data_IF_446697332609
#
_entry.id   IF_446697332609
#
_cell.length_a   1.000
_cell.length_b   1.000
_cell.length_c   1.000
_cell.angle_alpha   90.00
_cell.angle_beta   90.00
_cell.angle_gamma   90.00
#
_symmetry.space_group_name_H-M   'P 1'
#
loop_
_entity.id
_entity.type
_entity.pdbx_description
1 polymer ?
#
# COMPACT_ATOMS: atom_id res chain seq x y z
N UNK A 1 19.49 7.36 64.31
CA UNK A 1 20.12 7.89 63.10
C UNK A 1 20.48 7.42 61.75
N UNK A 2 19.84 5.95 61.41
CA UNK A 2 19.76 5.70 60.35
C UNK A 2 19.35 6.40 59.18
N UNK A 3 20.11 7.18 58.67
CA UNK A 3 20.21 8.11 57.14
C UNK A 3 19.42 6.94 56.21
N UNK A 4 18.28 6.64 56.26
CA UNK A 4 17.60 5.92 55.12
C UNK A 4 17.71 7.09 54.02
N UNK A 5 18.99 6.64 53.15
CA UNK A 5 18.97 7.55 51.85
C UNK A 5 17.69 7.16 51.23
N UNK A 6 16.86 7.72 51.13
CA UNK A 6 15.40 7.78 50.48
C UNK A 6 15.91 8.10 48.51
N UNK A 7 16.25 7.42 48.41
CA UNK A 7 16.02 6.70 46.60
C UNK A 7 17.43 7.55 46.11
N UNK A 8 18.36 6.59 45.99
CA UNK A 8 19.23 6.48 44.41
C UNK A 8 18.10 5.91 43.31
N UNK A 9 16.92 6.96 43.44
CA UNK A 9 16.09 6.41 42.23
C UNK A 9 16.68 7.18 40.74
N UNK A 10 16.49 6.53 39.69
CA UNK A 10 16.76 7.06 38.62
C UNK A 10 15.72 7.73 37.90
N UNK A 11 15.54 9.42 38.67
CA UNK A 11 14.38 9.70 38.15
C UNK A 11 13.95 9.78 36.87
N UNK A 12 14.67 9.25 35.58
CA UNK A 12 14.62 9.30 34.17
C UNK A 12 13.75 8.04 33.64
N UNK A 13 14.47 6.82 34.87
CA UNK A 13 13.38 5.09 34.67
C UNK A 13 12.12 5.76 35.30
N UNK A 14 11.85 6.89 36.56
CA UNK A 14 10.94 7.13 36.59
C UNK A 14 9.70 7.69 36.06
N UNK A 15 10.06 7.93 35.32
CA UNK A 15 9.46 8.92 33.89
C UNK A 15 8.94 8.10 32.58
N UNK A 16 10.16 7.24 32.72
CA UNK A 16 10.20 6.13 31.67
C UNK A 16 8.78 5.35 31.91
N UNK A 17 8.69 5.05 32.95
CA UNK A 17 7.41 4.20 33.57
C UNK A 17 6.25 5.15 33.67
N UNK A 18 5.82 5.96 33.73
CA UNK A 18 5.03 7.23 33.40
C UNK A 18 4.80 7.51 34.82
N UNK A 19 4.96 7.18 36.18
CA UNK A 19 5.00 7.63 37.28
C UNK A 19 5.20 9.24 37.77
N UNK A 20 4.76 9.72 37.07
CA UNK A 20 5.36 11.53 37.42
C UNK A 20 4.62 12.23 38.57
N UNK A 21 3.95 11.65 39.70
CA UNK A 21 3.50 11.60 40.61
C UNK A 21 5.08 12.03 41.44
N UNK A 22 5.81 10.82 41.33
CA UNK A 22 7.01 10.46 41.95
C UNK A 22 8.07 11.91 41.89
N UNK A 23 7.71 11.86 40.00
CA UNK A 23 8.65 12.94 39.86
C UNK A 23 9.00 14.21 40.31
N UNK A 24 7.10 14.44 39.79
CA UNK A 24 6.74 15.89 40.40
C UNK A 24 6.73 16.14 42.29
N UNK A 25 6.77 15.26 42.75
CA UNK A 25 6.98 14.84 44.38
C UNK A 25 8.91 15.23 44.21
N UNK A 26 9.91 14.69 43.48
CA UNK A 26 11.02 14.77 43.40
C UNK A 26 11.43 16.34 43.17
N UNK A 27 10.90 16.69 42.25
CA UNK A 27 11.14 18.19 41.83
C UNK A 27 10.50 19.39 42.79
N UNK A 28 10.13 18.73 43.77
CA UNK A 28 9.29 19.91 45.27
C UNK A 28 10.58 19.98 45.90
N UNK A 29 11.55 18.45 46.02
CA UNK A 29 11.81 18.70 47.29
C UNK A 29 13.78 18.57 46.52
N UNK A 30 14.13 19.57 45.79
CA UNK A 30 15.27 19.44 45.34
C UNK A 30 16.44 19.81 45.74
N UNK A 31 16.42 20.35 47.14
CA UNK A 31 17.11 20.92 47.74
C UNK A 31 18.16 18.93 48.48
N UNK A 32 17.16 17.93 48.44
CA UNK A 32 17.70 16.94 48.85
C UNK A 32 18.54 15.63 48.04
N UNK A 33 18.69 16.42 46.75
CA UNK A 33 19.17 15.51 45.77
C UNK A 33 19.91 16.38 44.90
N UNK A 34 21.10 15.73 44.17
CA UNK A 34 21.88 16.77 43.29
C UNK A 34 21.46 15.81 41.85
N UNK A 35 20.06 17.30 41.75
CA UNK A 35 19.30 16.93 40.62
C UNK A 35 20.21 17.96 38.88
N UNK A 36 20.29 17.25 37.91
CA UNK A 36 20.60 18.32 36.58
C UNK A 36 19.07 18.13 36.46
N UNK A 37 18.37 18.90 35.35
CA UNK A 37 17.70 19.26 34.80
C UNK A 37 17.75 18.28 33.50
N UNK A 38 18.56 18.37 32.93
CA UNK A 38 19.04 18.26 31.38
C UNK A 38 19.88 16.58 31.50
N UNK A 39 19.82 16.15 32.63
CA UNK A 39 20.68 14.66 32.61
C UNK A 39 19.81 13.94 31.69
N UNK A 40 20.90 12.65 31.38
CA UNK A 40 20.06 11.84 30.15
C UNK A 40 20.22 10.64 30.36
N UNK A 41 19.49 9.88 29.90
CA UNK A 41 19.59 8.43 30.10
C UNK A 41 20.37 7.25 29.12
N UNK A 42 20.39 6.43 28.92
CA UNK A 42 20.98 5.55 27.92
C UNK A 42 20.78 5.66 26.27
N UNK A 43 19.33 6.50 26.32
CA UNK A 43 18.58 7.05 25.01
C UNK A 43 19.15 8.16 24.91
N UNK A 44 19.63 9.46 25.44
CA UNK A 44 19.67 10.36 25.62
C UNK A 44 18.31 11.20 25.60
N UNK A 45 17.39 10.66 26.55
CA UNK A 45 16.43 10.98 27.07
C UNK A 45 16.26 12.18 27.95
N UNK A 46 15.57 12.99 28.15
CA UNK A 46 15.53 13.73 29.24
C UNK A 46 14.00 13.70 30.33
N UNK A 47 14.13 14.14 31.28
CA UNK A 47 12.72 14.31 32.10
C UNK A 47 11.89 15.07 31.20
N UNK A 48 12.42 15.91 30.23
CA UNK A 48 10.71 17.14 29.19
C UNK A 48 10.60 15.97 28.33
N UNK A 49 11.29 14.88 27.36
CA UNK A 49 11.24 14.44 26.74
C UNK A 49 10.21 13.28 26.74
N UNK A 50 10.35 12.86 28.52
CA UNK A 50 9.23 11.93 28.90
C UNK A 50 7.88 12.42 29.00
N UNK A 51 8.42 13.47 29.64
CA UNK A 51 6.69 14.63 29.78
C UNK A 51 6.49 15.11 28.68
N UNK A 52 7.27 15.26 27.79
CA UNK A 52 6.31 15.53 26.31
C UNK A 52 5.51 14.38 25.55
N UNK A 53 6.20 12.74 25.86
CA UNK A 53 5.43 12.17 25.05
C UNK A 53 4.13 11.64 26.19
N UNK A 54 3.99 11.46 27.20
CA UNK A 54 2.86 11.48 28.18
C UNK A 54 2.00 12.47 28.35
N UNK A 55 2.27 13.72 27.76
CA UNK A 55 1.60 15.31 28.06
C UNK A 55 1.48 15.18 29.39
N UNK A 56 2.20 15.42 30.18
CA UNK A 56 2.74 15.90 31.49
C UNK A 56 2.76 17.41 31.63
N UNK A 57 1.69 18.09 31.31
CA UNK A 57 2.11 19.48 30.81
C UNK A 57 2.74 20.46 32.53
N UNK A 58 2.37 19.94 33.60
CA UNK A 58 2.76 20.28 34.98
C UNK A 58 4.02 19.91 35.32
N UNK A 59 4.86 18.73 35.06
CA UNK A 59 5.81 18.40 35.17
C UNK A 59 6.82 19.02 33.81
N UNK A 60 6.50 19.52 32.60
CA UNK A 60 7.07 20.35 31.81
C UNK A 60 7.39 21.80 31.71
N UNK A 61 6.39 22.12 32.28
CA UNK A 61 6.30 23.49 32.74
C UNK A 61 7.67 23.65 34.10
N UNK A 62 7.49 22.74 35.07
CA UNK A 62 8.14 23.07 36.05
C UNK A 62 9.77 22.74 35.75
N UNK A 63 9.86 21.85 35.03
CA UNK A 63 11.31 21.50 34.08
C UNK A 63 11.45 22.84 33.56
N UNK A 64 10.82 23.49 32.41
CA UNK A 64 11.45 24.40 31.99
C UNK A 64 11.85 26.19 32.51
N UNK A 65 10.56 26.12 33.42
CA UNK A 65 10.75 26.81 34.73
C UNK A 65 12.39 26.53 35.23
N UNK A 66 12.70 25.09 36.09
CA UNK A 66 14.10 25.08 36.28
C UNK A 66 15.35 25.12 35.47
N UNK A 67 15.14 25.60 34.06
CA UNK A 67 15.96 25.90 32.85
C UNK A 67 16.41 24.59 32.17
N UNK A 68 15.57 23.90 32.05
CA UNK A 68 15.29 22.89 30.92
C UNK A 68 15.86 23.01 29.63
N UNK A 69 16.60 22.63 28.74
CA UNK A 69 16.94 23.26 27.58
C UNK A 69 15.96 22.70 26.45
N UNK A 70 15.08 23.51 26.19
CA UNK A 70 13.74 23.14 24.94
C UNK A 70 14.33 22.01 24.01
N UNK A 71 15.35 22.45 23.41
CA UNK A 71 16.16 22.12 21.72
C UNK A 71 17.38 20.92 22.48
N UNK A 72 17.11 20.14 23.65
CA UNK A 72 18.28 19.01 24.51
C UNK A 72 17.62 17.80 23.04
N UNK A 73 18.27 17.06 22.76
CA UNK A 73 18.95 16.14 21.25
C UNK A 73 18.60 14.95 22.52
N UNK A 74 17.96 13.87 21.80
CA UNK A 74 18.12 12.71 22.75
C UNK A 74 18.79 11.77 21.29
N UNK A 75 19.37 10.54 21.56
CA UNK A 75 19.99 9.64 20.43
C UNK A 75 19.28 9.39 19.19
N UNK A 76 17.74 10.04 18.69
CA UNK A 76 17.58 10.01 17.65
C UNK A 76 17.51 10.98 17.41
N UNK A 77 18.20 12.06 17.75
CA UNK A 77 18.50 13.28 17.19
C UNK A 77 16.93 14.01 17.33
N UNK A 78 16.51 13.97 17.87
CA UNK A 78 14.44 13.98 18.57
C UNK A 78 14.87 15.37 19.61
N UNK A 79 14.45 16.11 19.27
CA UNK A 79 14.08 17.40 21.14
C UNK A 79 12.42 16.96 21.40
N UNK A 80 12.03 17.82 22.61
CA UNK A 80 11.03 17.38 23.26
C UNK A 80 10.41 17.96 22.40
N UNK A 81 10.17 18.98 21.27
CA UNK A 81 8.94 19.12 20.67
C UNK A 81 9.01 18.07 19.15
N UNK A 82 9.23 17.05 18.57
CA UNK A 82 9.47 15.90 18.12
C UNK A 82 8.67 15.11 18.75
N UNK A 83 8.88 14.82 19.99
CA UNK A 83 8.37 13.93 21.05
C UNK A 83 6.92 14.04 20.94
N UNK A 84 6.76 15.30 21.48
CA UNK A 84 5.35 16.00 21.79
C UNK A 84 4.66 16.17 20.52
N UNK A 85 5.08 16.21 19.33
CA UNK A 85 4.46 15.89 18.07
C UNK A 85 4.01 15.11 17.72
N UNK A 86 4.83 13.75 18.18
CA UNK A 86 5.00 12.13 17.67
C UNK A 86 3.85 11.82 18.26
N UNK A 87 3.54 12.03 20.02
CA UNK A 87 2.43 11.44 21.00
C UNK A 87 1.15 12.29 21.04
N UNK A 88 1.08 13.39 20.01
CA UNK A 88 -0.15 14.27 19.65
C UNK A 88 -0.19 15.24 20.80
N UNK A 89 0.67 15.60 21.49
CA UNK A 89 0.12 16.33 22.75
C UNK A 89 0.81 17.92 22.19
N UNK A 90 -0.31 18.43 22.43
CA UNK A 90 -0.65 20.05 21.63
C UNK A 90 -0.34 20.90 22.74
N UNK A 91 -1.11 20.85 24.24
CA UNK A 91 -0.26 21.68 25.28
C UNK A 91 0.96 21.53 25.22
N UNK A 92 1.40 20.27 25.05
CA UNK A 92 2.94 20.48 25.46
C UNK A 92 3.82 21.38 24.39
N UNK A 93 3.14 21.00 23.02
CA UNK A 93 3.73 21.45 21.82
C UNK A 93 3.76 23.14 22.00
N UNK A 94 2.69 23.50 22.58
CA UNK A 94 1.87 24.98 22.39
C UNK A 94 3.08 25.83 23.70
N UNK A 95 3.22 25.01 24.79
CA UNK A 95 4.16 25.27 25.98
C UNK A 95 5.85 25.37 25.13
N UNK A 96 6.21 24.19 24.66
CA UNK A 96 7.66 23.98 24.81
C UNK A 96 8.01 25.02 23.12
N UNK A 97 7.21 25.57 22.23
CA UNK A 97 6.89 26.73 21.20
C UNK A 97 7.18 27.87 21.93
N UNK A 98 6.44 28.37 22.98
CA UNK A 98 6.36 29.66 23.94
C UNK A 98 7.52 29.63 24.56
N UNK A 99 8.34 28.47 25.07
CA UNK A 99 9.73 28.50 25.51
C UNK A 99 11.01 28.69 24.63
N UNK A 100 10.40 28.85 23.25
CA UNK A 100 11.75 28.60 22.17
C UNK A 100 12.27 27.51 21.66
N UNK A 101 11.56 26.37 21.48
CA UNK A 101 11.93 25.37 20.78
C UNK A 101 11.34 25.74 19.21
N UNK A 102 12.68 25.32 18.93
CA UNK A 102 12.79 25.34 17.76
C UNK A 102 11.30 24.63 16.64
N UNK A 103 11.55 25.14 15.67
CA UNK A 103 9.65 24.01 14.98
C UNK A 103 10.55 23.30 13.90
N UNK A 104 12.15 23.35 13.40
CA UNK A 104 12.59 23.26 11.86
C UNK A 104 13.75 22.41 12.55
N UNK A 105 13.90 21.62 13.70
CA UNK A 105 15.06 21.17 13.91
C UNK A 105 14.66 19.89 12.83
N UNK A 106 15.83 18.67 12.30
CA UNK A 106 15.75 17.91 12.11
C UNK A 106 16.34 16.76 12.95
N UNK A 107 15.58 15.46 12.97
CA UNK A 107 15.87 14.18 13.53
C UNK A 107 16.52 13.76 12.88
N UNK A 108 17.41 12.06 12.96
CA UNK A 108 18.52 11.64 12.17
C UNK A 108 17.92 11.21 10.90
N UNK A 109 16.50 10.66 11.27
CA UNK A 109 15.56 10.58 9.78
C UNK A 109 15.43 11.51 8.96
N UNK A 110 15.74 12.87 9.30
CA UNK A 110 15.34 14.15 8.35
C UNK A 110 13.78 14.64 8.81
N UNK A 111 13.61 14.34 9.50
CA UNK A 111 12.21 14.32 10.09
C UNK A 111 11.93 15.80 10.93
N UNK A 112 11.23 16.62 10.32
CA UNK A 112 10.96 17.93 11.59
C UNK A 112 9.98 17.26 12.60
N UNK A 113 9.34 18.14 13.62
CA UNK A 113 8.44 17.97 14.83
C UNK A 113 7.14 18.15 13.50
N UNK A 114 7.03 19.01 12.38
CA UNK A 114 5.57 18.77 11.88
C UNK A 114 5.74 17.10 11.28
N UNK A 115 6.67 16.48 10.62
CA UNK A 115 6.69 15.42 9.79
C UNK A 115 6.15 14.54 11.47
N UNK A 116 6.49 14.40 12.53
CA UNK A 116 6.12 13.96 13.68
C UNK A 116 4.28 14.24 14.08
N UNK A 117 4.27 15.21 13.71
CA UNK A 117 2.79 15.47 14.37
C UNK A 117 1.76 14.96 13.09
N UNK A 118 2.14 14.53 11.91
CA UNK A 118 1.30 14.36 10.72
C UNK A 118 1.54 12.51 10.97
N UNK A 119 2.64 12.53 11.42
CA UNK A 119 2.20 10.55 11.59
C UNK A 119 2.06 10.43 13.52
N UNK A 120 1.94 11.31 13.88
CA UNK A 120 1.26 11.13 15.31
C UNK A 120 -0.74 11.03 14.82
N UNK A 121 -1.42 11.63 13.90
CA UNK A 121 -2.27 11.93 13.57
C UNK A 121 -3.04 13.18 14.07
N UNK A 122 -2.28 13.94 14.27
CA UNK A 122 -3.20 14.86 15.09
C UNK A 122 -3.04 16.18 14.45
N UNK A 123 -4.56 16.19 13.60
CA UNK A 123 -5.08 17.67 12.80
C UNK A 123 -4.95 19.06 13.71
N UNK A 124 -4.86 18.83 14.91
CA UNK A 124 -4.90 20.36 15.70
C UNK A 124 -3.43 21.04 16.22
N UNK A 125 -2.62 19.92 16.15
CA UNK A 125 -1.16 19.85 16.43
C UNK A 125 -0.57 20.47 15.01
N UNK A 126 -0.82 19.28 14.38
CA UNK A 126 0.00 19.87 12.74
C UNK A 126 -0.59 21.35 12.59
N UNK A 127 -1.54 21.86 12.52
CA UNK A 127 -2.07 23.07 12.26
C UNK A 127 -1.73 23.88 13.54
N UNK A 128 -1.40 23.74 14.48
CA UNK A 128 -0.77 24.51 15.30
C UNK A 128 0.72 24.84 14.86
N UNK A 129 1.75 23.63 14.16
CA UNK A 129 2.88 23.51 14.26
C UNK A 129 3.36 24.63 12.88
N UNK A 130 1.91 24.32 11.71
CA UNK A 130 2.32 24.97 10.65
C UNK A 130 1.75 26.31 10.95
N UNK A 131 1.26 27.20 11.75
CA UNK A 131 1.18 28.23 11.49
C UNK A 131 2.06 28.71 12.44
N UNK A 132 2.95 28.10 12.88
CA UNK A 132 4.26 28.96 13.63
C UNK A 132 5.68 28.85 12.73
N UNK A 133 5.67 28.84 11.65
CA UNK A 133 6.15 28.82 10.25
C UNK A 133 6.48 27.51 10.07
N UNK A 134 6.47 26.11 10.11
CA UNK A 134 7.30 24.72 9.95
C UNK A 134 7.50 24.77 8.60
N UNK A 135 8.50 24.51 8.32
CA UNK A 135 8.87 24.27 6.67
C UNK A 135 8.14 23.08 6.06
N UNK A 136 7.48 22.91 5.40
CA UNK A 136 6.47 21.61 4.85
C UNK A 136 7.25 21.42 3.36
N UNK A 137 8.23 21.91 2.68
CA UNK A 137 8.79 21.40 1.92
C UNK A 137 10.09 20.86 1.96
N UNK A 138 9.91 19.62 2.92
CA UNK A 138 10.80 18.79 3.41
C UNK A 138 10.50 17.09 3.11
N UNK A 139 11.75 16.87 2.55
CA UNK A 139 11.31 14.76 2.80
C UNK A 139 12.10 14.43 3.76
N UNK A 140 11.74 12.61 4.50
CA UNK A 140 12.61 12.53 5.23
C UNK A 140 13.28 11.52 4.81
N UNK A 141 14.47 10.59 4.94
CA UNK A 141 15.23 9.31 4.43
C UNK A 141 15.04 8.93 3.54
N UNK A 142 13.38 8.45 3.61
CA UNK A 142 13.07 7.58 2.11
C UNK A 142 12.64 8.63 0.95
N UNK A 143 12.67 9.89 1.04
CA UNK A 143 12.06 11.24 0.42
C UNK A 143 10.60 10.85 0.86
N UNK A 144 9.98 10.24 1.69
CA UNK A 144 8.34 10.84 1.90
C UNK A 144 8.27 12.40 2.39
N UNK A 145 7.42 13.06 1.50
CA UNK A 145 6.86 14.18 2.09
C UNK A 145 5.59 14.09 3.28
N UNK A 146 5.19 15.00 3.45
CA UNK A 146 4.08 14.99 4.68
C UNK A 146 2.52 14.77 3.93
N UNK A 147 2.68 15.26 2.96
CA UNK A 147 1.68 14.39 1.76
C UNK A 147 1.80 13.29 1.98
N UNK A 148 2.65 12.46 1.82
CA UNK A 148 2.84 10.96 2.18
C UNK A 148 2.26 10.57 2.76
N UNK A 149 2.62 10.89 4.44
CA UNK A 149 1.93 10.22 5.56
C UNK A 149 0.50 10.71 5.92
N UNK A 150 0.20 11.79 5.15
CA UNK A 150 -1.27 12.15 5.12
C UNK A 150 -2.15 11.25 4.61
N UNK A 151 -1.76 11.07 3.74
CA UNK A 151 -2.96 9.72 2.71
C UNK A 151 -2.72 8.40 3.54
N UNK A 152 -1.61 8.46 4.05
CA UNK A 152 -1.35 6.57 4.55
C UNK A 152 -2.54 6.38 5.85
N UNK A 153 -2.78 7.67 6.62
CA UNK A 153 -3.64 7.62 7.81
C UNK A 153 -5.03 8.13 7.29
N UNK A 154 -5.73 8.36 6.33
CA UNK A 154 -6.65 8.20 6.03
C UNK A 154 -7.42 9.58 6.64
N UNK A 155 -6.55 10.91 6.71
CA UNK A 155 -7.38 11.85 7.32
C UNK A 155 -7.05 12.76 6.52
N UNK A 156 -7.94 12.87 5.14
CA UNK A 156 -8.62 13.62 4.31
C UNK A 156 -8.79 15.15 4.60
N UNK A 157 -8.93 15.55 5.78
CA UNK A 157 -8.71 16.90 6.10
C UNK A 157 -7.18 17.82 6.57
N UNK A 158 -6.21 16.38 6.89
CA UNK A 158 -4.67 16.87 6.91
C UNK A 158 -4.16 17.12 5.92
N UNK A 159 -5.20 15.91 4.90
CA UNK A 159 -4.15 15.84 2.92
C UNK A 159 -4.84 17.55 2.85
N UNK A 160 -6.08 17.86 2.91
CA UNK A 160 -6.34 18.89 2.02
C UNK A 160 -5.86 20.14 2.99
N UNK A 161 -5.07 20.16 4.30
CA UNK A 161 -4.71 21.15 4.59
C UNK A 161 -3.46 21.09 4.51
N UNK A 162 -2.85 20.24 4.13
CA UNK A 162 -0.96 20.16 3.34
C UNK A 162 -1.04 20.76 1.83
N UNK A 163 -1.95 20.19 0.88
CA UNK A 163 -2.16 20.77 -0.28
C UNK A 163 -2.75 22.10 0.02
N UNK A 164 -3.51 22.86 0.99
CA UNK A 164 -3.69 23.80 0.85
C UNK A 164 -2.71 25.01 1.15
N UNK A 165 -1.54 24.44 1.67
CA UNK A 165 -0.12 24.88 2.29
C UNK A 165 1.14 24.62 0.79
N UNK A 166 0.60 24.46 -0.44
CA UNK A 166 1.18 23.95 -1.31
C UNK A 166 2.07 23.28 -1.73
N UNK A 167 2.00 21.98 -0.86
CA UNK A 167 2.18 20.68 -1.33
C UNK A 167 2.10 20.41 -2.19
N UNK A 168 3.37 19.61 -3.20
CA UNK A 168 3.00 19.31 -4.54
C UNK A 168 2.47 17.80 -4.56
N UNK A 169 1.53 17.73 -4.59
CA UNK A 169 0.70 16.20 -4.99
C UNK A 169 1.21 14.90 -5.96
N UNK A 170 2.23 15.54 -6.44
CA UNK A 170 3.41 14.75 -7.37
C UNK A 170 4.37 14.41 -6.80
N UNK A 171 5.18 14.41 -5.78
CA UNK A 171 6.26 14.26 -5.41
C UNK A 171 6.03 12.97 -4.79
N UNK A 172 7.95 12.02 -5.49
CA UNK A 172 7.71 10.82 -5.25
C UNK A 172 8.53 10.07 -4.14
N UNK A 173 8.46 9.46 -3.80
CA UNK A 173 9.20 8.51 -2.49
C UNK A 173 10.42 8.12 -3.46
N UNK A 174 10.96 7.63 -2.60
CA UNK A 174 12.40 6.66 -3.31
C UNK A 174 12.09 5.34 -4.20
N UNK A 175 10.37 4.81 -3.92
CA UNK A 175 9.92 3.55 -4.68
C UNK A 175 9.28 4.17 -5.72
N UNK A 176 9.30 5.54 -6.31
CA UNK A 176 8.47 6.17 -7.29
C UNK A 176 7.32 6.55 -6.78
N UNK A 177 6.98 6.49 -5.38
CA UNK A 177 5.42 6.43 -5.40
C UNK A 177 4.79 7.53 -4.99
N UNK A 178 4.09 8.21 -6.27
CA UNK A 178 3.07 9.41 -5.78
C UNK A 178 2.08 8.93 -4.68
N UNK A 179 1.37 10.15 -3.96
CA UNK A 179 0.42 10.55 -3.03
C UNK A 179 -0.68 9.25 -3.37
N UNK A 180 -1.06 9.98 -4.74
CA UNK A 180 -2.01 8.96 -5.73
C UNK A 180 -1.84 7.38 -5.19
N UNK A 181 -0.66 7.07 -5.24
CA UNK A 181 -0.36 5.55 -5.37
C UNK A 181 -0.92 4.81 -4.10
N UNK A 182 -0.92 5.53 -2.92
CA UNK A 182 -0.94 5.52 -1.71
C UNK A 182 -2.29 5.79 -1.40
N UNK A 183 -3.16 6.44 -2.13
CA UNK A 183 -4.23 6.49 -1.86
C UNK A 183 -4.96 5.53 -2.76
N UNK A 184 -4.82 5.08 -3.96
CA UNK A 184 -5.54 3.56 -4.03
C UNK A 184 -4.87 2.69 -3.50
N UNK A 185 -3.93 2.19 -2.65
CA UNK A 185 -3.06 1.15 -2.12
C UNK A 185 -4.14 0.90 -0.64
N UNK A 186 -4.53 2.47 -0.53
CA UNK A 186 -5.21 2.30 0.96
C UNK A 186 -6.68 2.27 0.88
N UNK A 187 -7.64 2.18 -0.18
CA UNK A 187 -8.69 2.03 -0.97
C UNK A 187 -9.62 3.38 -0.49
N UNK A 188 -8.94 4.52 -0.74
CA UNK A 188 -9.13 5.95 -0.36
C UNK A 188 -9.60 6.33 -1.53
N UNK A 189 -10.78 6.53 -2.12
CA UNK A 189 -11.24 6.93 -3.06
C UNK A 189 -11.84 8.75 -2.98
N UNK A 190 -11.88 8.78 -1.69
CA UNK A 190 -12.06 10.23 -1.31
C UNK A 190 -10.94 11.04 -1.77
N UNK A 191 -9.65 10.74 -0.85
CA UNK A 191 -8.15 11.01 -0.86
C UNK A 191 -7.90 11.34 -2.29
N UNK A 192 -7.89 10.19 -2.98
CA UNK A 192 -7.87 10.20 -4.35
C UNK A 192 -8.54 11.47 -5.12
N UNK A 193 -9.79 11.67 -4.82
CA UNK A 193 -10.34 12.65 -5.62
C UNK A 193 -9.91 13.88 -5.27
N UNK A 194 -9.66 13.77 -3.91
CA UNK A 194 -9.10 15.16 -3.30
C UNK A 194 -8.14 15.82 -4.28
N UNK A 195 -6.80 14.66 -4.35
CA UNK A 195 -5.60 14.65 -4.81
C UNK A 195 -5.85 15.22 -6.18
N UNK A 196 -6.57 14.32 -7.26
CA UNK A 196 -6.90 14.07 -8.74
C UNK A 196 -7.38 16.08 -8.63
N UNK A 197 -8.21 16.66 -7.89
CA UNK A 197 -8.84 17.97 -8.11
C UNK A 197 -7.86 19.09 -7.56
N UNK A 198 -7.05 18.42 -7.09
CA UNK A 198 -5.24 19.33 -6.60
C UNK A 198 -4.38 19.56 -7.64
N UNK A 199 -4.72 18.74 -9.00
CA UNK A 199 -3.51 18.57 -10.26
C UNK A 199 -2.61 17.75 -9.71
N UNK A 200 -2.97 16.78 -8.81
CA UNK A 200 -2.13 15.55 -8.82
C UNK A 200 -2.28 14.60 -10.05
N UNK A 201 -1.20 13.78 -11.01
CA UNK A 201 -0.97 13.61 -11.74
C UNK A 201 -1.59 12.01 -11.83
N UNK A 202 -2.79 11.38 -12.70
CA UNK A 202 -2.49 9.86 -12.54
C UNK A 202 -2.19 9.01 -13.58
N UNK A 203 -0.96 9.57 -14.35
CA UNK A 203 -0.30 9.20 -15.58
C UNK A 203 1.05 8.59 -14.42
N UNK A 204 1.39 8.78 -13.51
CA UNK A 204 2.79 8.82 -12.71
C UNK A 204 2.36 7.21 -12.59
N UNK A 205 3.48 6.56 -13.00
CA UNK A 205 3.35 4.87 -12.89
C UNK A 205 5.04 4.59 -11.94
N UNK A 206 4.43 3.42 -10.85
CA UNK A 206 5.12 2.22 -10.35
C UNK A 206 6.47 1.85 -10.70
N UNK A 207 6.95 1.40 -9.95
CA UNK A 207 8.58 0.70 -9.98
C UNK A 207 8.21 -0.27 -11.05
N UNK A 208 7.49 -0.51 -11.25
CA UNK A 208 7.07 -1.62 -12.36
C UNK A 208 6.27 -1.47 -13.63
N UNK A 209 6.35 0.15 -13.80
CA UNK A 209 5.33 0.63 -15.02
C UNK A 209 3.95 0.34 -15.16
N UNK A 210 3.34 0.09 -13.86
CA UNK A 210 2.19 -0.16 -13.17
C UNK A 210 1.48 0.98 -13.39
N UNK A 211 0.27 1.35 -14.25
CA UNK A 211 -0.46 2.55 -13.69
C UNK A 211 -1.41 2.34 -12.76
N UNK A 212 -2.41 3.50 -12.27
CA UNK A 212 -3.32 3.63 -11.33
C UNK A 212 -3.98 2.57 -11.34
N UNK A 213 -4.70 2.65 -12.23
CA UNK A 213 -5.31 1.35 -12.89
C UNK A 213 -4.98 -0.07 -12.54
N UNK A 214 -4.04 -0.55 -12.67
CA UNK A 214 -3.05 -1.69 -12.42
C UNK A 214 -3.44 -2.05 -11.10
N UNK A 215 -2.95 -0.83 -9.84
CA UNK A 215 -2.80 -1.00 -8.50
C UNK A 215 -4.16 -1.22 -8.35
N UNK A 216 -5.36 -0.64 -8.86
CA UNK A 216 -6.91 -0.28 -7.94
C UNK A 216 -7.30 -2.06 -8.50
N UNK A 217 -7.22 -2.54 -9.51
CA UNK A 217 -7.33 -3.67 -9.90
C UNK A 217 -6.67 -4.66 -8.87
N UNK A 218 -5.37 -4.98 -9.03
CA UNK A 218 -4.49 -5.41 -7.92
C UNK A 218 -5.53 -5.34 -6.17
N UNK A 219 -5.64 -4.37 -6.15
CA UNK A 219 -6.49 -3.98 -4.93
C UNK A 219 -7.76 -4.59 -4.63
N UNK A 220 -8.02 -4.70 -6.34
CA UNK A 220 -9.32 -5.17 -6.18
C UNK A 220 -10.87 -4.10 -5.94
N UNK A 221 -10.55 -2.50 -5.93
CA UNK A 221 -11.45 -1.54 -5.71
C UNK A 221 -12.11 -1.21 -6.70
N UNK A 222 -12.97 -1.52 -7.05
CA UNK A 222 -13.99 -1.42 -7.86
C UNK A 222 -14.22 0.10 -8.41
N UNK A 223 -14.73 0.47 -6.93
CA UNK A 223 -15.11 2.15 -6.99
C UNK A 223 -14.06 2.92 -7.87
N UNK A 224 -12.69 2.73 -7.33
CA UNK A 224 -11.47 3.52 -7.60
C UNK A 224 -11.34 3.14 -9.44
N UNK A 225 -11.54 1.73 -9.54
CA UNK A 225 -11.45 1.40 -11.11
C UNK A 225 -12.66 2.24 -11.95
N UNK A 226 -13.49 2.49 -11.17
CA UNK A 226 -14.36 3.40 -11.76
C UNK A 226 -14.04 4.57 -12.20
N UNK A 227 -14.03 5.14 -11.24
CA UNK A 227 -13.12 6.91 -11.22
C UNK A 227 -11.86 6.62 -12.13
N UNK A 228 -11.34 5.81 -12.43
CA UNK A 228 -9.94 6.38 -12.86
C UNK A 228 -10.32 5.81 -14.25
N UNK A 229 -11.37 5.04 -14.74
CA UNK A 229 -12.00 4.57 -16.33
C UNK A 229 -12.98 5.66 -16.90
N UNK A 230 -13.12 6.87 -15.71
CA UNK A 230 -14.04 7.70 -15.98
C UNK A 230 -12.93 9.30 -16.80
N UNK A 231 -12.00 9.01 -16.66
CA UNK A 231 -10.94 9.50 -17.11
C UNK A 231 -10.01 9.54 -18.02
N UNK A 232 -9.02 10.05 -19.08
CA UNK A 232 -8.83 9.80 -20.14
C UNK A 232 -7.92 8.90 -20.32
N UNK A 233 -7.46 8.35 -18.51
CA UNK A 233 -6.24 7.11 -18.78
C UNK A 233 -6.67 5.89 -19.76
N UNK A 234 -5.21 5.40 -20.53
CA UNK A 234 -5.13 4.26 -20.88
C UNK A 234 -5.81 3.04 -20.64
N UNK A 235 -6.94 2.60 -20.47
CA UNK A 235 -7.44 1.21 -20.38
C UNK A 235 -6.23 -0.12 -20.56
N UNK A 236 -5.32 -0.18 -21.89
CA UNK A 236 -4.45 -0.59 -22.41
C UNK A 236 -3.10 -0.35 -21.84
N UNK A 237 -2.67 0.13 -20.75
CA UNK A 237 -1.26 0.40 -20.39
C UNK A 237 -1.28 -1.44 -20.19
N UNK A 238 0.75 -1.02 -20.66
CA UNK A 238 1.26 -2.02 -20.42
C UNK A 238 2.21 -2.13 -19.06
N UNK A 239 2.43 -2.88 -18.18
CA UNK A 239 3.64 -2.76 -17.28
C UNK A 239 5.02 -3.17 -17.88
N UNK A 240 5.96 -3.02 -16.87
CA UNK A 240 7.17 -3.75 -17.42
C UNK A 240 7.37 -4.95 -18.24
N UNK A 241 6.41 -6.40 -17.35
CA UNK A 241 5.84 -7.39 -17.89
C UNK A 241 5.12 -7.24 -19.69
N UNK A 242 4.17 -6.68 -19.93
CA UNK A 242 3.87 -5.85 -21.03
C UNK A 242 2.01 -6.83 -20.11
N UNK A 243 1.86 -6.67 -19.03
CA UNK A 243 0.76 -6.92 -18.25
C UNK A 243 -0.16 -5.97 -18.55
N UNK A 244 -1.48 -5.99 -19.09
CA UNK A 244 -2.05 -5.20 -18.87
C UNK A 244 -3.40 -4.98 -17.36
N UNK A 245 -4.33 -3.77 -17.40
CA UNK A 245 -5.13 -4.55 -16.10
C UNK A 245 -6.15 -5.60 -16.70
N UNK A 246 -6.33 -5.64 -17.47
CA UNK A 246 -7.54 -6.70 -17.94
C UNK A 246 -6.29 -8.42 -17.65
N UNK A 247 -5.08 -8.12 -18.09
CA UNK A 247 -4.63 -9.60 -17.59
C UNK A 247 -4.55 -10.04 -15.83
N UNK A 248 -4.17 -8.74 -15.21
CA UNK A 248 -4.64 -8.88 -13.52
C UNK A 248 -5.54 -8.98 -13.59
N UNK A 249 -6.70 -8.78 -13.77
CA UNK A 249 -8.10 -8.82 -13.42
C UNK A 249 -8.37 -10.47 -14.00
N UNK A 250 -8.08 -10.79 -14.86
CA UNK A 250 -7.99 -12.12 -14.94
C UNK A 250 -7.49 -13.39 -14.39
N UNK A 251 -6.28 -13.17 -14.14
CA UNK A 251 -5.21 -13.66 -13.15
C UNK A 251 -5.29 -13.90 -11.66
N UNK A 252 -6.24 -12.70 -11.64
CA UNK A 252 -7.19 -12.46 -10.33
C UNK A 252 -8.51 -13.03 -9.80
N UNK A 253 -8.65 -14.24 -11.19
CA UNK A 253 -10.38 -14.54 -11.94
C UNK A 253 -11.23 -13.60 -10.66
N UNK A 254 -11.20 -12.37 -10.94
CA UNK A 254 -12.30 -11.15 -10.82
C UNK A 254 -13.14 -10.75 -12.31
N UNK A 255 -14.21 -11.38 -12.45
CA UNK A 255 -15.26 -11.97 -13.42
C UNK A 255 -15.81 -10.01 -13.79
N UNK A 256 -16.29 -9.38 -12.38
CA UNK A 256 -16.40 -8.22 -11.85
C UNK A 256 -15.77 -7.21 -12.72
N UNK A 257 -14.38 -6.73 -12.51
CA UNK A 257 -13.12 -6.31 -12.97
C UNK A 257 -13.53 -6.55 -14.60
N UNK A 258 -13.01 -8.00 -14.80
CA UNK A 258 -13.27 -8.60 -16.28
C UNK A 258 -14.17 -7.39 -16.64
N UNK A 259 -15.43 -7.48 -16.63
CA UNK A 259 -16.49 -7.32 -17.38
C UNK A 259 -16.36 -5.32 -17.82
N UNK A 260 -15.77 -4.88 -16.34
CA UNK A 260 -15.73 -3.60 -16.42
C UNK A 260 -14.85 -2.99 -16.97
N UNK A 261 -14.03 -3.63 -17.55
CA UNK A 261 -12.70 -3.21 -18.15
C UNK A 261 -13.13 -3.65 -19.37
N UNK A 262 -13.52 -4.49 -20.07
CA UNK A 262 -14.35 -4.58 -21.74
C UNK A 262 -14.94 -3.36 -21.76
N UNK A 263 -16.25 -2.88 -20.98
CA UNK A 263 -16.83 -2.52 -21.20
C UNK A 263 -16.42 -0.94 -21.69
N UNK A 264 -15.48 -0.51 -20.97
CA UNK A 264 -14.55 0.32 -20.95
C UNK A 264 -13.27 0.20 -22.27
N UNK A 265 -13.58 -0.79 -22.81
CA UNK A 265 -12.51 -0.87 -24.24
C UNK A 265 -11.14 -1.57 -24.03
N UNK A 266 -11.12 -2.28 -23.39
CA UNK A 266 -10.09 -3.10 -22.88
C UNK A 266 -9.88 -3.97 -24.16
N UNK A 267 -8.37 -3.93 -24.35
CA UNK A 267 -8.45 -4.76 -25.86
C UNK A 267 -7.77 -6.33 -25.15
N UNK A 268 -8.55 -7.33 -25.80
CA UNK A 268 -9.04 -8.73 -25.61
C UNK A 268 -7.86 -9.76 -26.08
N UNK A 269 -6.92 -9.15 -26.64
CA UNK A 269 -5.98 -9.89 -27.62
C UNK A 269 -4.17 -9.20 -27.64
N UNK A 270 -4.61 -8.37 -26.20
CA UNK A 270 -3.08 -7.84 -25.92
C UNK A 270 -2.18 -8.93 -25.82
N UNK A 271 -0.91 -9.12 -25.73
CA UNK A 271 -0.20 -10.07 -25.58
C UNK A 271 1.07 -9.21 -24.27
N UNK A 272 1.10 -10.20 -23.40
CA UNK A 272 2.44 -9.93 -22.15
C UNK A 272 3.42 -10.68 -22.85
N UNK A 273 4.89 -10.13 -22.17
CA UNK A 273 6.28 -10.68 -22.63
C UNK A 273 6.39 -12.02 -22.40
N UNK A 274 5.59 -13.05 -22.64
CA UNK A 274 5.73 -14.48 -22.43
C UNK A 274 4.58 -14.60 -24.15
N UNK A 275 4.14 -13.60 -24.35
CA UNK A 275 2.69 -13.79 -25.52
C UNK A 275 1.42 -14.39 -25.28
N UNK A 276 1.39 -14.14 -23.71
CA UNK A 276 0.00 -14.68 -23.18
C UNK A 276 -0.90 -13.39 -23.45
N UNK A 277 -2.09 -13.80 -23.92
CA UNK A 277 -3.50 -12.90 -23.90
C UNK A 277 -4.09 -13.10 -22.91
N UNK A 278 -5.44 -12.55 -22.08
CA UNK A 278 -6.24 -12.29 -21.40
C UNK A 278 -6.93 -14.18 -21.26
N UNK A 279 -7.30 -14.56 -22.64
CA UNK A 279 -7.52 -16.00 -22.47
C UNK A 279 -6.64 -16.91 -22.50
N UNK A 280 -5.43 -16.96 -22.64
CA UNK A 280 -4.33 -17.36 -22.61
C UNK A 280 -4.26 -18.04 -20.79
N UNK A 281 -4.23 -16.37 -20.07
CA UNK A 281 -4.15 -16.06 -18.74
C UNK A 281 -5.36 -17.35 -17.69
N UNK A 282 -6.73 -16.48 -18.21
CA UNK A 282 -7.98 -17.25 -18.03
C UNK A 282 -8.19 -18.66 -18.28
N UNK A 283 -7.43 -19.26 -18.98
CA UNK A 283 -7.54 -21.29 -19.50
C UNK A 283 -6.12 -21.72 -18.43
N UNK A 284 -5.43 -20.93 -17.87
CA UNK A 284 -4.48 -21.28 -16.89
C UNK A 284 -4.96 -21.37 -15.54
N UNK A 285 -6.07 -20.37 -15.19
CA UNK A 285 -6.17 -19.70 -14.06
C UNK A 285 -7.63 -21.16 -13.41
N UNK A 286 -7.07 -21.08 -12.25
CA UNK A 286 -8.48 -21.84 -11.81
C UNK A 286 -9.59 -21.51 -11.53
N UNK A 287 -10.96 -22.31 -11.79
CA UNK A 287 -11.99 -21.70 -11.41
C UNK A 287 -12.27 -20.39 -12.08
N UNK A 288 -11.74 -20.18 -13.48
CA UNK A 288 -11.99 -19.33 -14.19
C UNK A 288 -12.69 -19.22 -15.46
N UNK A 289 -13.72 -20.06 -15.52
CA UNK A 289 -14.54 -20.32 -16.74
C UNK A 289 -15.75 -19.84 -16.96
N UNK A 290 -16.21 -18.47 -15.92
CA UNK A 290 -16.56 -17.56 -16.20
C UNK A 290 -16.18 -16.41 -17.18
N UNK A 291 -14.91 -16.01 -16.54
CA UNK A 291 -14.18 -15.17 -17.04
C UNK A 291 -13.84 -15.42 -18.80
N UNK A 292 -13.65 -16.89 -18.75
CA UNK A 292 -13.21 -17.90 -19.95
C UNK A 292 -14.57 -17.31 -20.79
N UNK A 293 -15.80 -17.68 -20.63
CA UNK A 293 -16.85 -16.89 -21.26
C UNK A 293 -17.57 -15.93 -21.48
N UNK A 294 -17.02 -14.72 -20.35
CA UNK A 294 -17.08 -13.33 -20.53
C UNK A 294 -16.11 -12.79 -21.67
N UNK A 295 -14.59 -13.15 -22.02
CA UNK A 295 -13.72 -13.07 -22.84
C UNK A 295 -13.75 -13.47 -24.58
N UNK A 296 -14.66 -14.82 -24.21
CA UNK A 296 -14.66 -15.13 -25.90
C UNK A 296 -16.31 -15.00 -26.11
N UNK A 297 -17.04 -14.40 -25.32
CA UNK A 297 -18.50 -13.40 -25.83
C UNK A 297 -17.84 -12.71 -26.35
N UNK A 298 -17.56 -11.74 -25.88
CA UNK A 298 -16.73 -10.27 -25.87
C UNK A 298 -15.71 -10.34 -27.72
N UNK A 299 -15.35 -11.54 -27.81
CA UNK A 299 -14.45 -11.49 -29.12
C UNK A 299 -13.29 -12.08 -28.67
N UNK A 300 -12.63 -12.57 -27.38
CA UNK A 300 -11.14 -12.67 -27.56
C UNK A 300 -10.73 -13.51 -28.73
N UNK A 301 -9.94 -13.77 -29.02
CA UNK A 301 -9.46 -15.02 -30.06
C UNK A 301 -9.06 -16.19 -29.68
N UNK A 302 -9.64 -17.29 -29.36
CA UNK A 302 -9.30 -18.88 -29.25
C UNK A 302 -7.80 -19.56 -30.11
N UNK A 303 -7.36 -18.76 -30.84
CA UNK A 303 -6.38 -19.14 -32.01
C UNK A 303 -5.21 -18.03 -31.72
N UNK A 304 -5.14 -17.58 -31.36
CA UNK A 304 -4.04 -16.83 -30.61
C UNK A 304 -2.80 -17.73 -30.06
N UNK A 305 -1.96 -17.62 -30.61
CA UNK A 305 -0.69 -18.27 -30.55
C UNK A 305 0.66 -17.07 -29.18
N UNK A 306 0.60 -17.82 -28.25
CA UNK A 306 1.90 -17.28 -27.20
C UNK A 306 3.58 -17.72 -27.59
N UNK A 307 4.83 -17.24 -27.15
CA UNK A 307 5.96 -17.45 -27.90
C UNK A 307 6.15 -18.86 -27.68
N UNK A 308 5.40 -19.92 -26.86
CA UNK A 308 5.72 -21.47 -27.12
C UNK A 308 4.71 -21.71 -28.41
N UNK A 309 4.21 -20.78 -29.21
CA UNK A 309 3.23 -21.36 -29.77
C UNK A 309 1.72 -22.08 -29.56
N UNK A 310 1.67 -22.18 -28.02
CA UNK A 310 0.93 -22.72 -27.61
C UNK A 310 -0.52 -21.53 -27.65
N UNK A 311 -1.80 -22.62 -27.89
CA UNK A 311 -3.01 -21.66 -28.24
C UNK A 311 -3.79 -21.46 -26.55
N UNK A 312 -4.82 -21.00 -26.01
CA UNK A 312 -5.29 -21.05 -25.05
C UNK A 312 -5.75 -22.38 -24.42
N UNK A 313 -6.09 -23.65 -25.48
CA UNK A 313 -6.64 -24.43 -25.00
C UNK A 313 -5.30 -25.84 -24.67
N UNK A 314 -4.34 -25.24 -25.38
CA UNK A 314 -3.37 -25.81 -24.83
C UNK A 314 -2.70 -25.28 -23.19
N UNK A 315 -2.78 -24.52 -23.02
CA UNK A 315 -2.60 -23.71 -22.09
C UNK A 315 -3.45 -24.76 -20.77
N UNK A 316 -4.86 -24.41 -20.96
CA UNK A 316 -5.38 -25.43 -20.17
C UNK A 316 -5.01 -26.69 -20.04
N UNK A 317 -4.78 -27.01 -21.62
CA UNK A 317 -4.34 -28.82 -21.07
C UNK A 317 -3.15 -28.83 -19.93
N UNK A 318 -2.15 -27.69 -20.09
CA UNK A 318 -0.96 -27.43 -19.58
C UNK A 318 -1.26 -27.31 -18.01
N UNK A 319 -1.99 -26.75 -17.42
CA UNK A 319 -2.43 -26.70 -16.33
C UNK A 319 -3.69 -27.39 -15.86
N UNK A 320 -4.32 -28.49 -16.32
CA UNK A 320 -5.23 -29.17 -15.59
C UNK A 320 -6.30 -28.73 -15.46
N UNK A 321 -6.58 -27.69 -16.22
CA UNK A 321 -7.86 -26.93 -15.73
C UNK A 321 -9.38 -27.39 -17.22
N UNK A 322 -9.61 -28.31 -16.52
CA UNK A 322 -11.07 -29.35 -17.07
C UNK A 322 -11.95 -28.28 -17.69
N UNK A 323 -12.52 -27.53 -16.48
CA UNK A 323 -13.50 -26.75 -17.61
C UNK A 323 -13.02 -25.93 -18.54
N UNK A 324 -12.16 -24.95 -18.74
CA UNK A 324 -11.54 -24.50 -19.21
C UNK A 324 -11.39 -25.20 -20.72
N UNK A 325 -10.75 -26.55 -20.53
CA UNK A 325 -10.24 -27.17 -21.70
C UNK A 325 -11.72 -27.39 -22.97
N UNK A 326 -12.34 -28.49 -21.60
CA UNK A 326 -14.02 -28.93 -22.44
C UNK A 326 -14.68 -27.16 -23.12
N UNK A 327 -14.29 -26.18 -22.54
CA UNK A 327 -14.61 -24.93 -23.48
C UNK A 327 -14.12 -25.06 -24.48
N UNK A 328 -13.04 -24.24 -24.82
CA UNK A 328 -12.25 -24.31 -25.55
C UNK A 328 -12.14 -24.96 -26.56
N UNK A 329 -11.67 -26.31 -26.20
CA UNK A 329 -11.87 -27.70 -27.27
C UNK A 329 -13.10 -27.77 -28.09
N UNK A 330 -14.31 -26.76 -28.05
CA UNK A 330 -15.46 -26.84 -28.93
C UNK A 330 -15.30 -25.39 -30.11
N UNK A 331 -14.65 -24.41 -29.72
CA UNK A 331 -13.86 -23.21 -30.14
C UNK A 331 -12.94 -23.29 -30.80
N UNK A 332 -11.79 -23.74 -30.37
CA UNK A 332 -10.32 -23.87 -30.97
C UNK A 332 -10.59 -25.03 -32.00
N UNK A 333 -8.77 -24.57 -33.20
CA UNK A 333 -9.15 -25.64 -33.65
C UNK A 333 -7.91 -26.47 -32.97
N UNK A 334 -8.85 -27.80 -32.68
CA UNK A 334 -8.21 -29.00 -31.45
C UNK A 334 -7.16 -29.81 -31.88
N UNK A 335 -6.89 -29.43 -33.90
CA UNK A 335 -5.61 -30.20 -34.06
C UNK A 335 -4.23 -29.10 -34.56
N UNK A 336 -4.89 -27.96 -34.18
CA UNK A 336 -3.47 -26.80 -34.28
C UNK A 336 -2.09 -27.16 -33.13
N UNK A 337 -1.10 -27.03 -33.54
CA UNK A 337 0.10 -27.87 -32.59
C UNK A 337 0.64 -26.52 -32.49
N UNK A 338 1.43 -26.70 -31.33
CA UNK A 338 2.35 -25.57 -30.82
C UNK A 338 3.78 -25.33 -31.30
N UNK A 339 4.64 -25.22 -30.77
CA UNK A 339 5.89 -24.85 -31.73
C UNK A 339 6.90 -26.10 -31.16
N UNK A 340 6.91 -27.27 -30.78
CA UNK A 340 7.31 -28.64 -30.42
C UNK A 340 6.73 -29.44 -31.11
N UNK A 341 4.98 -29.23 -31.87
CA UNK A 341 4.58 -30.25 -32.75
C UNK A 341 3.59 -30.97 -31.76
N UNK A 342 3.25 -30.49 -30.71
CA UNK A 342 2.59 -31.03 -30.18
C UNK A 342 0.63 -30.74 -30.15
N UNK A 343 -0.29 -31.17 -29.90
CA UNK A 343 -1.62 -30.76 -30.02
C UNK A 343 -1.79 -30.91 -27.97
N UNK A 344 -3.01 -30.21 -28.28
CA UNK A 344 -3.36 -29.79 -26.54
C UNK A 344 -4.03 -31.03 -25.86
N UNK A 345 -4.01 -31.79 -26.97
CA UNK A 345 -4.48 -33.67 -26.78
C UNK A 345 -3.26 -34.05 -25.71
N UNK A 346 -2.28 -34.57 -27.57
CA UNK A 346 -0.54 -34.82 -26.94
C UNK A 346 -0.44 -33.97 -25.13
N UNK A 347 -0.59 -32.45 -25.25
CA UNK A 347 0.03 -31.72 -24.09
C UNK A 347 -0.54 -32.63 -22.57
N UNK A 348 -1.75 -33.06 -22.60
CA UNK A 348 -2.07 -33.55 -21.61
C UNK A 348 -1.66 -35.03 -21.25
N UNK A 349 -1.60 -35.61 -22.32
CA UNK A 349 -0.76 -36.88 -22.79
C UNK A 349 0.62 -37.06 -21.92
N UNK A 350 1.48 -36.05 -22.22
CA UNK A 350 2.96 -35.67 -22.09
C UNK A 350 2.74 -35.45 -20.31
N UNK A 351 1.74 -34.72 -19.51
CA UNK A 351 1.98 -34.30 -18.59
C UNK A 351 1.29 -35.17 -17.25
N UNK A 352 0.14 -36.38 -18.11
CA UNK A 352 -0.32 -37.21 -17.50
C UNK A 352 -1.00 -37.28 -16.48
N UNK A 353 -1.71 -36.15 -16.05
CA UNK A 353 -3.09 -35.55 -15.13
C UNK A 353 -3.76 -36.66 -15.34
N UNK A 354 -4.19 -37.69 -14.11
CA UNK A 354 -5.19 -38.54 -14.59
C UNK A 354 -6.42 -37.99 -14.69
N UNK A 355 -6.86 -36.84 -14.26
CA UNK A 355 -8.86 -36.28 -14.76
C UNK A 355 -8.52 -35.89 -16.16
N UNK A 356 -7.24 -35.35 -16.73
CA UNK A 356 -7.56 -35.02 -17.80
C UNK A 356 -7.42 -35.88 -18.99
N UNK A 357 -6.40 -36.96 -18.41
CA UNK A 357 -6.77 -38.35 -19.14
C UNK A 357 -7.89 -39.40 -19.40
N UNK A 358 -8.54 -39.48 -18.29
CA UNK A 358 -9.93 -39.49 -18.38
C UNK A 358 -10.84 -38.87 -19.42
N UNK A 359 -10.60 -37.37 -19.13
CA UNK A 359 -11.74 -36.58 -20.06
C UNK A 359 -11.32 -37.22 -21.34
N UNK A 360 -9.82 -37.64 -21.50
CA UNK A 360 -9.58 -37.49 -23.22
C UNK A 360 -10.60 -38.84 -23.25
N UNK A 361 -10.28 -39.53 -22.89
CA UNK A 361 -10.84 -40.90 -23.07
C UNK A 361 -12.65 -41.30 -23.18
N UNK A 362 -13.10 -40.23 -22.62
CA UNK A 362 -14.59 -39.98 -22.77
C UNK A 362 -14.70 -39.50 -24.07
N UNK A 363 -13.87 -37.63 -24.56
CA UNK A 363 -14.60 -37.35 -26.00
C UNK A 363 -14.17 -38.10 -27.10
N UNK A 364 -13.25 -38.87 -26.58
CA UNK A 364 -12.86 -40.10 -28.28
C UNK A 364 -13.88 -41.04 -27.72
N UNK A 365 -14.22 -41.22 -26.87
CA UNK A 365 -15.77 -42.06 -27.33
C UNK A 365 -17.01 -41.18 -27.40
N UNK A 366 -17.42 -40.24 -27.81
CA UNK A 366 -18.44 -39.33 -27.95
C UNK A 366 -18.15 -38.81 -28.83
N UNK A 367 -16.98 -38.29 -29.56
CA UNK A 367 -16.75 -38.37 -30.94
C UNK A 367 -17.27 -39.30 -31.75
N UNK A 368 -16.98 -40.33 -31.34
CA UNK A 368 -16.54 -42.01 -32.06
C UNK A 368 -18.17 -42.23 -32.36
N UNK A 369 -19.49 -42.28 -31.66
CA UNK A 369 -20.89 -42.16 -31.50
C UNK A 369 -21.59 -41.13 -31.85
N UNK A 370 -21.00 -40.24 -32.30
CA UNK A 370 -22.14 -39.40 -33.06
C UNK A 370 -23.39 -38.86 -31.99
N UNK A 371 -23.01 -38.87 -30.70
CA UNK A 371 -23.84 -38.57 -29.87
C UNK A 371 -23.71 -37.15 -29.19
N UNK A 372 -24.27 -36.10 -28.71
CA UNK A 372 -23.96 -34.71 -28.60
C UNK A 372 -23.34 -35.02 -26.69
N UNK A 373 -22.46 -34.29 -27.01
CA UNK A 373 -21.55 -34.11 -25.74
C UNK A 373 -22.32 -34.34 -24.38
N UNK A 374 -22.62 -35.19 -23.16
CA UNK A 374 -23.11 -34.95 -22.15
C UNK A 374 -22.90 -34.14 -21.45
N UNK A 375 -23.65 -32.92 -20.55
CA UNK A 375 -22.80 -32.42 -19.58
C UNK A 375 -22.65 -33.13 -18.51
N UNK A 376 -21.54 -33.18 -18.46
CA UNK A 376 -20.68 -33.86 -17.26
C UNK A 376 -20.78 -33.23 -15.80
N UNK A 377 -21.81 -33.98 -15.25
CA UNK A 377 -22.01 -33.89 -13.95
C UNK A 377 -20.59 -34.27 -12.97
N UNK A 378 -19.25 -33.18 -12.85
CA UNK A 378 -18.35 -33.59 -11.58
C UNK A 378 -19.34 -33.79 -10.65
N UNK A 379 -18.53 -34.49 -9.67
CA UNK A 379 -18.77 -34.25 -8.27
C UNK A 379 -17.94 -33.18 -8.12
N UNK A 380 -18.36 -32.47 -6.74
CA UNK A 380 -17.62 -31.56 -6.50
C UNK A 380 -17.37 -32.08 -4.92
N UNK A 381 -16.33 -32.38 -4.85
CA UNK A 381 -15.36 -33.18 -3.86
C UNK A 381 -14.37 -31.70 -2.84
#
# INVERSE_FOLDING_TARGET
MDEFSFMDFDLLEVARNSCFSVVDLALENLELYDFSVDSQDENGNTLLHYAAATGNLETANKLITLGAYTNILNNKGQTPLHVACLHAQLPIAELLVKNGANINVTDFSKETPVFKAVRGGNKNLTKFILSKGAIVNRYNKINEGLLHLAVMHDDIELVKLLLDNEEDPNELTNAGEAPVHLAVQHYNLPVLRLLISRKAETTIKDFNNRTLLHLAVKYRSTEICEELLSTDLDVNAADREGTTPLHLATELNDALMVSLLIDNKANLNMEDMDGYTPLHVAAGTRDSLEILKILTANGAKCDAKNFNGDLPIHVAAGSGNIEAFIFLYKKSESGATNKIGLTATQVIEMNGDPVMLRLLAELDRNNNSGIPVPVLKIPRY
#
